data_IF_861733107407
#
_entry.id   IF_861733107407
#
_cell.length_a   1.000
_cell.length_b   1.000
_cell.length_c   1.000
_cell.angle_alpha   90.00
_cell.angle_beta   90.00
_cell.angle_gamma   90.00
#
_symmetry.space_group_name_H-M   'P 1'
#
loop_
_entity.id
_entity.type
_entity.pdbx_description
1 polymer ?
#
# COMPACT_ATOMS: atom_id res chain seq x y z
N UNK A 1 7.28 7.86 11.42
CA UNK A 1 6.64 7.29 10.11
C UNK A 1 7.59 5.65 10.08
N UNK A 2 6.55 5.11 9.70
CA UNK A 2 7.70 3.59 9.15
C UNK A 2 7.66 3.21 7.50
N UNK A 3 8.77 2.62 7.10
CA UNK A 3 8.48 2.46 6.01
C UNK A 3 9.26 0.92 5.71
N UNK A 4 8.54 0.30 4.85
CA UNK A 4 8.01 -1.41 4.82
C UNK A 4 8.06 -1.50 3.23
N UNK A 5 9.23 -2.50 2.73
CA UNK A 5 9.30 -3.09 1.15
C UNK A 5 8.13 -4.51 1.56
N UNK A 6 6.76 -4.69 0.82
CA UNK A 6 6.86 -5.70 0.21
C UNK A 6 6.51 -6.36 -1.11
N UNK A 7 5.69 -7.53 -1.47
CA UNK A 7 5.89 -8.06 -2.71
C UNK A 7 3.96 -8.12 -2.61
N UNK A 8 3.15 -7.64 -3.43
CA UNK A 8 1.63 -7.80 -3.34
C UNK A 8 1.21 -8.21 -4.53
N UNK A 9 0.73 -9.49 -4.34
CA UNK A 9 0.20 -10.43 -5.34
C UNK A 9 -1.16 -9.83 -5.94
N UNK A 10 -2.14 -10.29 -6.57
CA UNK A 10 -3.09 -10.11 -7.16
C UNK A 10 -3.95 -10.06 -5.94
N UNK A 11 -3.96 -11.82 -5.77
CA UNK A 11 -4.50 -12.13 -4.58
C UNK A 11 -4.59 -11.53 -3.00
N UNK A 12 -4.09 -11.10 -2.38
CA UNK A 12 -3.60 -9.86 -1.46
C UNK A 12 -3.66 -8.94 -1.46
N UNK A 13 -3.94 -8.08 -2.68
CA UNK A 13 -4.67 -6.63 -2.74
C UNK A 13 -5.85 -6.23 -1.91
N UNK A 14 -7.20 -6.90 -1.57
CA UNK A 14 -8.45 -7.15 -0.99
C UNK A 14 -7.69 -6.96 0.54
N UNK A 15 -6.91 -8.13 1.21
CA UNK A 15 -6.60 -7.74 2.61
C UNK A 15 -5.57 -6.50 3.15
N UNK A 16 -4.97 -6.10 1.76
CA UNK A 16 -4.18 -5.69 2.00
C UNK A 16 -5.10 -3.91 2.48
N UNK A 17 -5.76 -3.51 1.40
CA UNK A 17 -6.62 -2.64 1.46
C UNK A 17 -7.38 -2.45 2.73
N UNK A 18 -8.04 -3.36 2.80
CA UNK A 18 -8.86 -3.43 4.37
C UNK A 18 -8.25 -3.16 5.40
N UNK A 19 -6.58 -3.56 5.37
CA UNK A 19 -6.12 -3.78 6.36
C UNK A 19 -5.44 -2.29 6.29
N UNK A 20 -5.20 -1.91 5.84
CA UNK A 20 -4.94 -0.04 5.23
C UNK A 20 -6.20 0.77 5.86
N UNK A 21 -7.35 0.50 5.74
CA UNK A 21 -8.50 0.92 5.54
C UNK A 21 -9.27 1.56 7.28
N UNK A 22 -8.47 0.13 7.90
CA UNK A 22 -8.78 0.23 8.99
C UNK A 22 -7.55 0.92 10.10
N UNK A 23 -6.90 1.72 9.81
CA UNK A 23 -6.17 2.58 10.16
C UNK A 23 -6.64 3.72 10.01
N UNK A 24 -5.97 4.03 11.05
CA UNK A 24 -6.58 6.24 11.18
C UNK A 24 -5.75 7.15 10.85
N UNK A 25 -4.22 6.52 10.21
CA UNK A 25 -3.17 7.49 9.49
C UNK A 25 -3.47 6.88 8.23
N UNK A 26 -2.44 8.19 7.61
CA UNK A 26 -2.51 7.21 5.66
C UNK A 26 -0.96 6.87 6.05
N UNK A 27 -1.43 5.84 5.01
CA UNK A 27 -0.71 4.81 4.26
C UNK A 27 -0.32 4.96 2.97
N UNK A 28 0.96 5.33 2.11
CA UNK A 28 1.27 4.69 0.57
C UNK A 28 1.74 4.15 0.32
N UNK A 29 1.89 3.50 -0.87
CA UNK A 29 2.35 2.76 -1.57
C UNK A 29 2.76 3.45 -2.93
N UNK A 30 4.15 2.94 -2.78
CA UNK A 30 4.79 3.33 -4.10
C UNK A 30 6.21 2.49 -4.58
N UNK A 31 5.76 2.53 -6.07
CA UNK A 31 6.46 1.76 -6.73
C UNK A 31 7.33 3.41 -7.99
N UNK A 32 8.60 2.96 -7.97
CA UNK A 32 9.12 3.98 -8.52
C UNK A 32 8.95 5.77 -8.44
N UNK A 33 8.32 6.42 -9.47
CA UNK A 33 7.81 7.82 -9.15
C UNK A 33 5.90 7.65 -8.65
N UNK A 34 5.49 6.44 -8.93
CA UNK A 34 3.98 6.51 -8.69
C UNK A 34 3.34 6.27 -6.96
N UNK A 35 3.00 7.03 -6.27
CA UNK A 35 2.83 7.09 -5.20
C UNK A 35 1.32 6.96 -5.15
N UNK A 36 0.52 5.72 -4.19
CA UNK A 36 -0.57 5.21 -3.98
C UNK A 36 -1.42 5.49 -2.90
N UNK A 37 -2.61 6.08 -2.34
CA UNK A 37 -2.64 5.43 -1.08
C UNK A 37 -3.14 3.94 -0.56
N UNK A 38 -3.02 3.74 0.14
CA UNK A 38 -3.19 2.06 -0.33
C UNK A 38 -4.21 1.62 0.61
N UNK A 39 -5.19 3.09 0.79
CA UNK A 39 -6.47 2.76 1.21
C UNK A 39 -7.24 2.68 -0.64
N UNK A 40 -6.90 2.94 -1.38
CA UNK A 40 -7.48 3.06 -2.34
C UNK A 40 -7.26 1.35 -3.45
N UNK A 41 -8.71 1.12 -3.31
CA UNK A 41 -7.98 -0.20 -4.14
C UNK A 41 -7.87 0.06 -5.84
N UNK A 42 -8.35 0.95 -6.37
CA UNK A 42 -8.26 0.87 -7.94
C UNK A 42 -7.00 1.24 -8.22
N UNK A 43 -6.16 2.20 -7.34
CA UNK A 43 -5.35 2.96 -7.17
C UNK A 43 -4.09 1.66 -6.99
N UNK A 44 -4.29 0.89 -6.14
CA UNK A 44 -3.17 -0.08 -5.73
C UNK A 44 -3.04 -1.12 -6.66
N UNK A 45 -4.38 -1.64 -7.64
CA UNK A 45 -4.90 -2.51 -8.52
C UNK A 45 -4.23 -1.67 -9.62
N UNK A 46 -3.78 -0.38 -9.76
CA UNK A 46 -3.35 -0.33 -10.99
C UNK A 46 -1.47 -0.21 -10.42
N UNK A 47 -0.78 -0.18 -9.57
CA UNK A 47 0.70 -0.78 -9.58
C UNK A 47 0.65 -2.21 -10.27
N UNK A 48 2.37 -2.01 -10.31
CA UNK A 48 2.93 -3.09 -10.84
C UNK A 48 3.27 -4.29 -9.72
N UNK A 49 2.12 -4.73 -9.64
CA UNK A 49 1.83 -6.01 -8.50
C UNK A 49 3.00 -7.01 -9.32
N UNK A 50 3.46 -7.44 -7.95
CA UNK A 50 4.95 -8.86 -8.31
C UNK A 50 5.74 -8.09 -8.33
N UNK A 51 6.27 -6.85 -7.97
CA UNK A 51 7.23 -6.25 -7.91
C UNK A 51 7.36 -5.99 -6.36
N UNK A 52 8.99 -5.28 -5.94
CA UNK A 52 8.53 -5.30 -4.84
C UNK A 52 8.21 -3.75 -4.66
N UNK A 53 7.21 -3.41 -3.49
CA UNK A 53 6.59 -2.01 -3.23
C UNK A 53 7.26 -1.27 -1.98
N UNK A 54 7.00 -0.37 -1.82
CA UNK A 54 7.83 0.33 -0.85
C UNK A 54 6.05 0.81 -0.10
N UNK A 55 6.10 0.86 0.80
CA UNK A 55 4.62 0.67 2.11
C UNK A 55 5.30 1.93 2.89
N UNK A 56 4.38 3.57 2.86
CA UNK A 56 5.27 4.65 3.77
C UNK A 56 3.84 4.61 5.21
N UNK A 57 3.67 4.48 6.40
CA UNK A 57 3.08 4.88 7.44
C UNK A 57 3.70 5.89 8.02
N UNK A 58 2.44 6.96 7.71
CA UNK A 58 2.60 8.03 8.42
C UNK A 58 2.10 8.37 9.76
N UNK A 59 1.75 7.44 10.18
CA UNK A 59 1.24 7.89 11.57
C UNK A 59 1.91 6.74 12.34
N UNK A 60 1.43 6.90 14.05
CA UNK A 60 1.87 6.23 14.79
C UNK A 60 0.68 5.42 15.51
N UNK A 61 1.02 4.08 15.62
CA UNK A 61 -0.18 2.82 16.17
C UNK A 61 0.35 3.00 17.71
#
# INVERSE_FOLDING_TARGET
>A
MKVTKIKLGLDDVNAFVNAATECDFDIDVNYNRVIIDAKSILGVLGLDLGRVLTVTCHGES
#
